data_IF_133616530795
#
_entry.id   IF_133616530795
#
_cell.length_a   1.000
_cell.length_b   1.000
_cell.length_c   1.000
_cell.angle_alpha   90.00
_cell.angle_beta   90.00
_cell.angle_gamma   90.00
#
_symmetry.space_group_name_H-M   'P 1'
#
loop_
_entity.id
_entity.type
_entity.pdbx_description
1 polymer ?
#
# COMPACT_ATOMS: atom_id res chain seq x y z
N UNK A 1 -12.26 10.55 6.08
CA UNK A 1 -10.57 10.76 5.36
C UNK A 1 -11.01 10.19 3.57
N UNK A 2 -11.69 9.32 2.81
CA UNK A 2 -12.33 9.38 1.79
C UNK A 2 -12.75 10.66 1.47
N UNK A 3 -13.47 11.29 1.67
CA UNK A 3 -14.50 12.50 1.56
C UNK A 3 -13.53 13.78 1.07
N UNK A 4 -12.04 13.72 1.43
CA UNK A 4 -11.35 14.84 1.44
C UNK A 4 -10.53 14.32 0.03
N UNK A 5 -10.74 12.94 -0.63
CA UNK A 5 -9.90 12.87 -1.63
C UNK A 5 -11.18 12.78 -2.83
N UNK A 6 -12.47 13.69 -2.91
CA UNK A 6 -13.16 13.65 -3.74
C UNK A 6 -12.94 15.28 -4.61
N UNK A 7 -11.98 14.83 -5.89
CA UNK A 7 -11.94 15.64 -6.89
C UNK A 7 -10.69 16.53 -6.73
N UNK A 8 -9.92 16.23 -5.35
CA UNK A 8 -8.57 17.11 -5.17
C UNK A 8 -7.57 16.70 -5.06
N UNK A 9 -6.88 17.12 -6.19
CA UNK A 9 -5.44 16.41 -6.53
C UNK A 9 -4.48 16.61 -5.76
N UNK A 10 -4.26 17.78 -5.02
CA UNK A 10 -3.49 17.98 -3.73
C UNK A 10 -3.81 16.98 -2.65
N UNK A 11 -5.16 17.28 -1.94
CA UNK A 11 -5.29 15.41 -1.27
C UNK A 11 -4.79 14.61 -1.83
N UNK A 12 -4.74 14.03 -2.79
CA UNK A 12 -4.30 12.67 -3.57
C UNK A 12 -3.00 12.64 -3.15
N UNK A 13 -2.54 13.68 -3.64
CA UNK A 13 -1.09 13.55 -3.91
C UNK A 13 0.26 13.69 -2.09
N UNK A 14 -1.25 14.37 -1.74
CA UNK A 14 -0.32 14.35 -0.23
C UNK A 14 -0.42 12.91 0.08
N UNK A 15 -1.99 12.19 -0.06
CA UNK A 15 -2.16 10.49 0.42
C UNK A 15 -1.20 9.40 -0.06
N UNK A 16 -0.86 9.83 -1.15
CA UNK A 16 -0.26 9.12 -1.84
C UNK A 16 1.55 8.63 -1.40
N UNK A 17 2.00 9.93 -1.05
CA UNK A 17 3.19 10.48 -0.57
C UNK A 17 3.32 10.11 0.42
N UNK A 18 2.10 9.87 2.14
CA UNK A 18 1.93 9.52 3.03
C UNK A 18 1.96 7.84 3.00
N UNK A 19 1.13 6.94 2.92
CA UNK A 19 1.16 6.06 2.02
C UNK A 19 2.49 5.38 1.82
N UNK A 20 2.78 5.83 0.49
CA UNK A 20 3.82 5.32 -0.13
C UNK A 20 5.69 5.66 0.81
N UNK A 21 5.41 6.25 1.99
CA UNK A 21 6.40 5.88 3.07
C UNK A 21 6.15 5.07 4.20
N UNK A 22 4.89 4.29 3.93
CA UNK A 22 4.80 2.97 4.70
C UNK A 22 5.34 2.28 4.16
N UNK A 23 6.77 1.52 4.46
CA UNK A 23 7.34 0.86 4.64
C UNK A 23 7.05 -0.66 5.80
N UNK A 24 6.58 -1.64 5.18
CA UNK A 24 5.66 -2.41 5.88
C UNK A 24 7.73 -3.28 7.05
N UNK A 25 7.58 -3.56 7.85
CA UNK A 25 8.80 -3.67 8.51
C UNK A 25 8.78 -5.40 7.89
N UNK A 26 10.43 -4.87 7.52
CA UNK A 26 11.37 -6.03 6.80
C UNK A 26 10.71 -7.70 7.38
N UNK A 27 10.45 -8.37 6.73
CA UNK A 27 10.43 -9.56 7.30
C UNK A 27 11.77 -10.06 7.58
N UNK A 28 12.17 -10.27 8.67
CA UNK A 28 13.12 -11.30 9.00
C UNK A 28 13.11 -12.73 8.60
N UNK A 29 13.70 -13.45 7.97
CA UNK A 29 14.34 -14.66 7.22
C UNK A 29 13.90 -15.55 8.66
N UNK A 30 12.67 -16.19 8.06
CA UNK A 30 12.22 -17.10 9.30
C UNK A 30 13.40 -18.29 10.19
N UNK A 31 13.56 -17.87 11.44
CA UNK A 31 14.65 -19.23 11.97
C UNK A 31 14.50 -20.34 11.71
N UNK A 32 15.48 -20.83 10.88
CA UNK A 32 15.48 -22.57 10.66
C UNK A 32 15.24 -23.66 11.45
N UNK A 33 14.44 -24.44 11.74
CA UNK A 33 14.26 -25.36 12.66
C UNK A 33 15.26 -25.64 13.46
N UNK A 34 15.16 -25.39 14.82
CA UNK A 34 15.99 -25.14 16.28
C UNK A 34 15.57 -26.86 16.55
N UNK A 35 16.81 -27.94 16.77
CA UNK A 35 16.12 -29.08 17.02
C UNK A 35 15.56 -28.50 19.18
N UNK A 36 14.84 -29.28 18.99
CA UNK A 36 14.19 -29.23 19.95
C UNK A 36 14.86 -29.87 21.74
N UNK A 37 15.87 -28.88 22.15
CA UNK A 37 16.29 -29.63 23.65
C UNK A 37 15.17 -30.05 24.22
N UNK A 38 14.89 -31.28 24.95
CA UNK A 38 14.54 -32.00 25.44
C UNK A 38 13.21 -32.23 25.37
N UNK A 39 13.22 -33.94 25.57
CA UNK A 39 12.03 -35.10 25.91
C UNK A 39 10.93 -34.98 25.77
N UNK A 40 10.07 -33.67 25.00
CA UNK A 40 8.56 -33.15 25.19
C UNK A 40 7.82 -33.78 23.61
N UNK A 41 7.64 -35.40 23.68
CA UNK A 41 7.41 -35.47 22.40
C UNK A 41 6.51 -34.32 21.83
N UNK A 42 5.51 -33.27 22.23
CA UNK A 42 5.44 -32.40 21.35
C UNK A 42 5.70 -30.98 20.88
N UNK A 43 7.45 -31.32 21.11
CA UNK A 43 8.03 -29.65 20.44
C UNK A 43 8.22 -29.76 19.13
N UNK A 44 8.42 -31.00 18.39
CA UNK A 44 8.78 -30.69 16.90
C UNK A 44 7.90 -30.40 15.91
N UNK A 45 5.88 -30.67 16.63
CA UNK A 45 5.06 -29.80 15.72
C UNK A 45 4.62 -28.77 16.26
N UNK A 46 5.22 -28.20 17.72
CA UNK A 46 5.03 -26.64 17.71
C UNK A 46 5.86 -26.02 16.59
N UNK A 47 7.43 -26.43 17.04
CA UNK A 47 8.24 -25.60 16.10
C UNK A 47 7.64 -25.26 14.30
N UNK A 48 7.08 -26.58 14.09
CA UNK A 48 6.69 -26.41 12.76
C UNK A 48 5.71 -25.60 12.38
N UNK A 49 4.51 -25.54 13.58
CA UNK A 49 3.37 -24.57 13.37
C UNK A 49 4.19 -22.98 13.39
N UNK A 50 4.75 -22.72 14.36
CA UNK A 50 5.55 -21.52 14.63
C UNK A 50 6.20 -21.21 13.06
N UNK A 51 7.03 -21.84 12.59
CA UNK A 51 7.41 -21.84 11.26
C UNK A 51 6.60 -21.66 10.14
N UNK A 52 5.26 -22.34 10.15
CA UNK A 52 4.22 -21.93 8.95
C UNK A 52 3.93 -20.86 9.73
N UNK A 53 3.40 -20.38 10.88
CA UNK A 53 2.86 -19.12 11.54
C UNK A 53 3.75 -18.00 10.53
N UNK A 54 4.91 -18.35 10.72
CA UNK A 54 6.04 -17.01 10.43
C UNK A 54 6.28 -16.57 9.08
N UNK A 55 6.07 -18.00 8.42
CA UNK A 55 6.04 -18.01 6.92
C UNK A 55 5.01 -17.36 6.43
N UNK A 56 4.05 -17.88 6.74
CA UNK A 56 2.00 -17.27 6.32
C UNK A 56 2.11 -15.34 6.93
N UNK A 57 2.75 -15.21 8.32
CA UNK A 57 2.81 -13.65 8.47
C UNK A 57 4.01 -12.56 7.27
N UNK A 58 4.60 -13.29 7.20
CA UNK A 58 6.01 -13.17 5.88
C UNK A 58 5.45 -12.59 4.52
N UNK A 59 4.38 -13.50 4.13
CA UNK A 59 3.96 -13.22 3.16
C UNK A 59 2.80 -12.39 3.11
N UNK A 60 2.04 -12.10 4.11
CA UNK A 60 0.74 -11.22 4.28
C UNK A 60 1.86 -10.04 4.25
N UNK A 61 2.66 -9.49 5.25
CA UNK A 61 3.53 -8.11 5.08
C UNK A 61 4.03 -8.27 3.87
N UNK A 62 4.69 -8.83 2.98
CA UNK A 62 4.89 -8.98 1.48
C UNK A 62 3.84 -8.63 0.62
N UNK A 63 2.58 -9.17 0.72
CA UNK A 63 1.17 -8.48 -0.15
C UNK A 63 0.77 -7.25 0.22
N UNK A 64 1.12 -7.32 1.49
CA UNK A 64 0.18 -5.61 2.12
C UNK A 64 1.35 -4.58 1.42
N UNK A 65 3.01 -5.17 1.81
CA UNK A 65 3.50 -3.89 0.58
C UNK A 65 3.76 -3.89 -0.46
N UNK A 66 3.60 -4.86 -0.98
CA UNK A 66 2.95 -4.43 -2.73
C UNK A 66 1.46 -3.67 -3.06
N UNK A 67 0.52 -3.91 -2.05
CA UNK A 67 -0.87 -3.53 -2.34
C UNK A 67 -0.69 -2.18 -1.59
N UNK A 68 0.24 -1.57 -0.90
CA UNK A 68 0.43 -0.26 -0.38
C UNK A 68 1.07 0.70 -1.60
N UNK A 69 2.05 0.17 -2.13
CA UNK A 69 3.04 0.65 -3.24
C UNK A 69 1.85 0.93 -4.15
N UNK A 70 0.99 -0.15 -4.58
CA UNK A 70 0.05 0.05 -5.78
C UNK A 70 -1.10 1.08 -5.70
N UNK A 71 -1.51 1.33 -4.63
CA UNK A 71 -2.70 2.29 -4.01
C UNK A 71 -1.71 3.72 -3.92
N UNK A 72 -0.31 4.14 -3.49
CA UNK A 72 0.05 5.00 -3.84
C UNK A 72 0.12 5.55 -5.56
N UNK A 73 0.61 4.68 -6.17
CA UNK A 73 0.40 4.84 -7.42
C UNK A 73 -0.88 5.11 -8.06
N UNK A 74 -1.65 3.93 -7.76
CA UNK A 74 -2.85 4.51 -8.02
C UNK A 74 -3.29 6.38 -7.43
N UNK A 75 -3.46 6.61 -6.20
CA UNK A 75 -3.85 8.15 -5.95
C UNK A 75 -3.02 8.85 -6.59
N UNK A 76 -1.89 8.90 -6.77
CA UNK A 76 -0.92 9.40 -7.94
C UNK A 76 -1.49 9.58 -9.14
N UNK A 77 -1.68 8.56 -9.60
CA UNK A 77 -2.33 9.09 -10.75
C UNK A 77 -3.92 9.74 -11.11
N UNK A 78 -4.37 9.10 -10.30
CA UNK A 78 -6.11 9.83 -10.13
C UNK A 78 -5.42 11.61 -9.87
N UNK A 79 -4.61 11.95 -9.45
CA UNK A 79 -3.97 13.56 -8.83
C UNK A 79 -3.94 13.79 -10.11
N UNK A 80 -3.13 13.60 -11.15
CA UNK A 80 -2.72 13.59 -12.56
C UNK A 80 -4.00 13.97 -13.43
N UNK A 81 -4.81 13.07 -13.02
CA UNK A 81 -6.20 12.95 -14.10
C UNK A 81 -7.20 14.06 -13.86
N UNK A 82 -7.20 14.58 -12.24
CA UNK A 82 -8.36 15.26 -12.30
C UNK A 82 -7.59 16.87 -12.63
N UNK A 83 -6.00 17.46 -12.23
CA UNK A 83 -5.41 18.38 -12.08
C UNK A 83 -5.45 18.28 -14.47
N UNK A 84 -5.69 17.30 -14.79
CA UNK A 84 -5.21 17.40 -16.35
C UNK A 84 -7.29 18.10 -16.51
N UNK A 85 -8.12 17.30 -16.17
CA UNK A 85 -9.22 17.95 -16.19
C UNK A 85 -9.95 18.96 -15.90
N UNK A 86 -9.54 19.65 -14.95
CA UNK A 86 -9.36 20.93 -14.07
C UNK A 86 -9.19 22.03 -15.26
N UNK A 87 -7.85 21.75 -15.70
CA UNK A 87 -6.73 22.49 -16.86
C UNK A 87 -8.01 22.23 -18.11
N UNK A 88 -8.41 20.97 -18.71
CA UNK A 88 -9.04 21.14 -19.97
C UNK A 88 -10.76 21.36 -19.59
N UNK A 89 -11.62 21.55 -18.20
CA UNK A 89 -12.28 22.31 -18.21
C UNK A 89 -12.45 23.71 -18.04
N UNK A 90 -11.63 24.13 -17.63
CA UNK A 90 -11.21 25.80 -17.78
C UNK A 90 -10.51 26.42 -18.59
N UNK A 91 -10.31 25.33 -19.59
CA UNK A 91 -10.31 26.25 -21.48
C UNK A 91 -11.01 26.04 -21.88
N UNK A 92 -11.95 25.37 -21.76
CA UNK A 92 -13.86 24.93 -22.15
C UNK A 92 -14.48 26.06 -21.95
N UNK A 93 -14.57 26.32 -20.33
CA UNK A 93 -15.25 27.61 -20.22
C UNK A 93 -14.54 29.12 -20.65
N UNK A 94 -13.56 29.07 -20.60
CA UNK A 94 -12.88 30.32 -21.32
C UNK A 94 -13.21 30.75 -22.87
N UNK A 95 -13.42 29.38 -23.81
CA UNK A 95 -13.83 29.27 -25.05
C UNK A 95 -15.22 29.94 -25.43
N UNK A 96 -15.85 29.58 -24.35
CA UNK A 96 -17.09 29.88 -24.49
C UNK A 96 -18.16 31.25 -24.42
N UNK A 97 -16.81 32.07 -23.65
CA UNK A 97 -16.81 33.37 -23.71
C UNK A 97 -15.69 34.42 -24.27
N UNK A 98 -15.35 34.03 -24.91
CA UNK A 98 -14.35 34.64 -25.98
C UNK A 98 -15.43 34.37 -27.67
N UNK A 99 -16.38 33.49 -27.52
CA UNK A 99 -16.94 32.89 -29.05
C UNK A 99 -18.69 33.94 -28.87
N UNK A 100 -18.64 34.84 -27.41
CA UNK A 100 -19.49 35.87 -27.45
C UNK A 100 -19.37 36.81 -27.66
#
# INVERSE_FOLDING_TARGET
MCEALDGNPEAMREFATRIGTLEPAAVAEPPGPAPCAGGMQACGTFAAADAVATLALARFLLETREAVGALAEAAAAAARDYEAGDHAGARAFVSVFVEE
#
